data_IF_214955981750
#
_entry.id   IF_214955981750
#
_cell.length_a   1.000
_cell.length_b   1.000
_cell.length_c   1.000
_cell.angle_alpha   90.00
_cell.angle_beta   90.00
_cell.angle_gamma   90.00
#
_symmetry.space_group_name_H-M   'P 1'
#
loop_
_entity.id
_entity.type
_entity.pdbx_description
1 polymer ?
#
# COMPACT_ATOMS: atom_id res chain seq x y z
N UNK A 1 12.71 10.28 -29.70
CA UNK A 1 12.82 9.16 -28.98
C UNK A 1 13.63 9.51 -27.74
N UNK A 2 12.24 8.60 -26.51
CA UNK A 2 11.83 8.91 -25.07
C UNK A 2 12.23 7.15 -24.94
N UNK A 3 13.32 6.95 -24.35
CA UNK A 3 13.03 5.48 -23.66
C UNK A 3 12.56 5.33 -22.30
N UNK A 4 11.56 4.79 -21.86
CA UNK A 4 10.98 4.41 -21.17
C UNK A 4 11.70 3.02 -20.30
N UNK A 5 12.99 3.98 -19.22
CA UNK A 5 12.92 3.13 -18.23
C UNK A 5 11.84 2.25 -17.22
N UNK A 6 11.54 1.35 -17.81
CA UNK A 6 10.82 0.87 -16.78
C UNK A 6 11.62 0.38 -15.52
N UNK A 7 11.34 1.11 -14.35
CA UNK A 7 12.51 1.19 -13.18
C UNK A 7 11.44 -0.49 -12.43
N UNK A 8 12.08 -1.58 -12.75
CA UNK A 8 11.89 -2.46 -11.62
C UNK A 8 11.51 -2.13 -10.43
N UNK A 9 11.03 -2.45 -9.50
CA UNK A 9 10.98 -2.47 -7.95
C UNK A 9 12.34 -3.51 -7.48
N UNK A 10 12.53 -3.00 -6.44
CA UNK A 10 13.48 -4.20 -6.02
C UNK A 10 12.29 -5.00 -5.53
N UNK A 11 12.44 -6.05 -6.54
CA UNK A 11 11.46 -7.57 -5.30
C UNK A 11 12.01 -8.15 -4.28
N UNK A 12 11.51 -7.26 -2.71
CA UNK A 12 11.77 -8.15 -1.53
C UNK A 12 11.89 -9.91 -1.86
N UNK A 13 13.04 -10.20 -1.69
CA UNK A 13 13.26 -11.99 -1.47
C UNK A 13 12.63 -12.10 0.02
N UNK A 14 11.38 -12.72 -0.35
CA UNK A 14 10.45 -13.55 0.69
C UNK A 14 10.55 -13.28 1.72
N UNK A 15 9.32 -13.17 2.56
CA UNK A 15 8.48 -14.43 3.42
C UNK A 15 7.15 -14.57 3.18
N UNK A 16 7.38 -16.06 2.56
CA UNK A 16 6.16 -16.14 2.22
C UNK A 16 4.80 -16.18 2.93
N UNK A 17 3.86 -15.13 2.82
CA UNK A 17 2.22 -15.26 3.14
C UNK A 17 1.89 -16.51 2.52
N UNK A 18 1.33 -17.65 3.09
CA UNK A 18 1.02 -18.77 2.39
C UNK A 18 -0.17 -18.27 1.38
N UNK A 19 -0.01 -18.03 0.19
CA UNK A 19 -0.41 -17.91 -1.14
C UNK A 19 -1.73 -18.69 -0.71
N UNK A 20 -2.96 -18.65 -1.44
CA UNK A 20 -4.01 -19.86 -2.21
C UNK A 20 -3.62 -20.77 -1.98
N UNK A 21 -4.20 -22.07 -1.85
CA UNK A 21 -3.53 -23.33 -2.01
C UNK A 21 -3.78 -23.25 -3.32
N UNK A 22 -2.43 -24.61 -3.97
CA UNK A 22 -2.13 -24.58 -5.44
C UNK A 22 -3.42 -25.05 -6.01
N UNK A 23 -3.93 -26.32 -5.24
CA UNK A 23 -5.63 -26.50 -6.33
C UNK A 23 -6.49 -25.99 -5.78
N UNK A 24 -6.39 -24.72 -5.23
CA UNK A 24 -7.59 -23.67 -5.02
C UNK A 24 -8.40 -23.24 -6.59
N UNK A 25 -9.77 -23.22 -6.75
CA UNK A 25 -10.23 -23.12 -8.10
C UNK A 25 -9.82 -21.69 -8.50
N UNK A 26 -10.07 -21.74 -9.40
CA UNK A 26 -10.10 -20.36 -10.37
C UNK A 26 -10.86 -19.34 -10.26
N UNK A 27 -10.83 -17.92 -10.36
CA UNK A 27 -11.70 -16.64 -10.41
C UNK A 27 -11.85 -16.33 -11.44
N UNK A 28 -12.07 -15.69 -12.45
CA UNK A 28 -12.58 -15.02 -13.12
C UNK A 28 -12.68 -13.50 -13.03
N UNK A 29 -11.87 -12.04 -12.94
CA UNK A 29 -12.23 -10.59 -12.75
C UNK A 29 -11.40 -10.33 -13.90
N UNK A 30 -11.74 -8.77 -13.63
CA UNK A 30 -11.17 -7.34 -14.44
C UNK A 30 -10.34 -6.67 -13.26
N UNK A 31 -9.01 -6.33 -13.53
CA UNK A 31 -7.96 -5.48 -12.98
C UNK A 31 -7.55 -4.57 -14.12
N UNK A 32 -7.92 -3.25 -14.23
CA UNK A 32 -8.05 -2.02 -14.66
C UNK A 32 -8.44 -2.25 -15.81
N UNK A 33 -9.50 -2.75 -16.09
CA UNK A 33 -10.11 -3.27 -17.17
C UNK A 33 -9.99 -4.36 -17.89
N UNK A 34 -8.67 -4.94 -17.68
CA UNK A 34 -7.88 -6.22 -17.86
C UNK A 34 -8.62 -7.18 -17.26
N UNK A 35 -9.14 -8.39 -18.47
CA UNK A 35 -9.30 -9.63 -18.01
C UNK A 35 -8.57 -10.50 -17.46
N UNK A 36 -8.24 -11.12 -15.95
CA UNK A 36 -7.42 -11.64 -15.22
C UNK A 36 -7.91 -12.99 -14.90
N UNK A 37 -7.42 -13.89 -14.43
CA UNK A 37 -7.47 -14.93 -13.43
C UNK A 37 -6.57 -15.02 -12.40
N UNK A 38 -7.32 -15.34 -11.06
CA UNK A 38 -6.74 -15.42 -9.96
C UNK A 38 -6.91 -16.73 -9.42
N UNK A 39 -6.47 -17.25 -8.20
CA UNK A 39 -7.17 -18.28 -7.34
C UNK A 39 -7.75 -17.65 -6.16
N UNK A 40 -9.53 -18.72 -6.02
CA UNK A 40 -9.58 -18.80 -4.98
C UNK A 40 -9.00 -18.34 -3.51
N UNK A 41 -9.76 -17.53 -2.68
CA UNK A 41 -8.41 -16.86 -1.38
C UNK A 41 -7.47 -16.22 -1.43
N UNK A 42 -6.86 -15.87 -3.05
CA UNK A 42 -6.16 -14.88 -3.12
C UNK A 42 -6.47 -13.49 -2.92
N UNK A 43 -5.66 -12.29 -2.04
CA UNK A 43 -5.81 -10.95 -2.06
C UNK A 43 -5.76 -10.27 -3.09
N UNK A 44 -6.23 -9.24 -4.08
CA UNK A 44 -6.62 -8.20 -5.10
C UNK A 44 -4.58 -7.62 -4.45
N UNK A 45 -4.13 -7.52 -3.53
CA UNK A 45 -2.77 -7.23 -3.57
C UNK A 45 -1.63 -8.10 -3.93
N UNK A 46 -2.14 -9.49 -3.93
CA UNK A 46 -1.28 -10.72 -3.99
C UNK A 46 -1.64 -10.62 -5.40
N UNK A 47 -2.63 -10.99 -6.21
CA UNK A 47 -2.87 -10.79 -7.12
C UNK A 47 -2.46 -9.41 -8.38
N UNK A 48 -2.23 -8.53 -7.47
CA UNK A 48 -2.02 -6.95 -8.47
C UNK A 48 -0.25 -7.77 -8.63
N UNK A 49 0.33 -8.08 -7.15
CA UNK A 49 2.31 -8.57 -7.72
C UNK A 49 2.47 -9.10 -8.31
N UNK A 50 1.30 -10.51 -8.06
CA UNK A 50 1.30 -11.67 -9.33
C UNK A 50 1.75 -10.54 -10.76
N UNK A 51 1.06 -10.36 -11.14
CA UNK A 51 0.73 -9.77 -12.60
C UNK A 51 1.87 -7.99 -12.81
N UNK A 52 2.54 -7.82 -11.52
CA UNK A 52 3.53 -6.45 -11.63
C UNK A 52 2.41 -5.02 -11.62
N UNK A 53 0.68 -5.30 -11.28
CA UNK A 53 0.42 -3.86 -11.12
C UNK A 53 0.53 -3.42 -9.72
N UNK A 54 1.26 -2.15 -9.92
CA UNK A 54 1.54 -1.64 -8.56
C UNK A 54 0.79 -1.08 -7.91
N UNK A 55 0.27 -1.34 -6.26
CA UNK A 55 -0.27 -1.03 -5.57
C UNK A 55 0.52 -0.77 -4.30
N UNK A 56 0.39 0.88 -3.81
CA UNK A 56 1.12 1.18 -2.80
C UNK A 56 0.77 0.34 -1.34
N UNK A 57 1.90 0.08 -0.35
CA UNK A 57 1.35 -0.80 1.04
C UNK A 57 2.37 -0.28 1.90
N UNK A 58 2.25 -0.32 2.73
CA UNK A 58 3.42 -0.10 3.98
C UNK A 58 2.95 -1.14 5.44
N UNK A 59 1.76 -1.49 5.75
CA UNK A 59 1.16 -2.55 6.66
C UNK A 59 0.74 -3.66 6.66
N UNK A 60 1.21 -4.00 5.49
CA UNK A 60 1.26 -5.52 4.63
C UNK A 60 2.80 -6.02 3.95
N UNK A 61 3.15 -6.96 4.89
CA UNK A 61 4.50 -7.80 5.00
C UNK A 61 4.10 -9.14 4.04
N UNK A 62 5.32 -10.36 3.28
CA UNK A 62 5.01 -11.29 3.45
C UNK A 62 5.11 -12.29 4.64
N UNK A 63 4.33 -13.22 4.93
CA UNK A 63 4.66 -13.75 6.34
C UNK A 63 3.97 -13.13 7.50
N UNK A 64 3.43 -12.25 7.25
CA UNK A 64 2.36 -11.57 8.25
C UNK A 64 1.05 -11.14 7.65
N UNK A 65 0.05 -11.56 8.93
CA UNK A 65 -1.29 -11.22 8.48
C UNK A 65 -1.44 -9.69 8.33
N UNK A 66 -2.24 -9.41 7.40
CA UNK A 66 -2.64 -7.83 6.71
C UNK A 66 -3.64 -7.51 7.89
N UNK A 67 -3.60 -6.42 8.43
CA UNK A 67 -4.13 -5.37 9.05
C UNK A 67 -5.22 -4.45 8.34
N UNK A 68 -4.91 -4.13 6.84
CA UNK A 68 -5.32 -2.86 6.38
C UNK A 68 -5.38 -1.28 6.89
N UNK A 69 -4.74 -1.30 8.25
CA UNK A 69 -4.66 0.26 8.74
C UNK A 69 -3.73 1.24 7.78
N UNK A 70 -2.92 0.87 7.55
CA UNK A 70 -2.46 1.99 6.97
C UNK A 70 -3.28 2.93 5.43
N UNK A 71 -4.02 2.08 5.05
CA UNK A 71 -5.01 2.35 4.04
C UNK A 71 -4.35 2.76 2.51
N UNK A 72 -2.89 3.00 2.36
CA UNK A 72 -2.24 2.83 1.39
C UNK A 72 -2.78 2.21 -0.12
N UNK A 73 -3.07 1.41 0.32
CA UNK A 73 -3.33 0.06 -0.63
C UNK A 73 -4.14 -0.36 -1.19
N UNK A 74 -5.61 1.01 -0.78
CA UNK A 74 -7.24 0.75 -1.05
C UNK A 74 -7.23 1.14 -2.95
N UNK A 75 -8.28 0.30 -3.74
CA UNK A 75 -8.62 0.06 -4.64
C UNK A 75 -10.35 0.26 -4.51
N UNK A 76 -10.90 0.95 -5.45
CA UNK A 76 -11.99 0.73 -6.11
C UNK A 76 -12.37 -0.33 -6.54
N UNK A 77 -13.60 -1.58 -6.04
CA UNK A 77 -14.42 -2.87 -6.53
C UNK A 77 -15.84 -1.48 -7.51
N UNK A 78 -16.15 -2.13 -8.36
CA UNK A 78 -17.28 -1.82 -8.64
C UNK A 78 -18.20 -2.51 -8.39
N UNK A 79 -19.50 -1.44 -8.01
CA UNK A 79 -20.31 -1.92 -7.45
C UNK A 79 -20.53 -1.60 -6.03
N UNK A 80 -19.19 -1.12 -5.21
CA UNK A 80 -18.82 -1.02 -3.75
C UNK A 80 -19.00 0.21 -3.92
N UNK A 81 -19.42 0.94 -2.82
CA UNK A 81 -19.67 2.47 -1.91
C UNK A 81 -18.39 2.65 -1.39
N UNK A 82 -17.38 2.13 -1.04
CA UNK A 82 -16.60 2.44 -0.49
C UNK A 82 -15.08 1.45 -0.77
N UNK A 83 -14.28 2.24 -0.99
CA UNK A 83 -12.82 2.10 -1.22
C UNK A 83 -12.66 0.48 -0.33
N UNK A 84 -11.82 -0.47 -0.86
CA UNK A 84 -11.46 -1.77 -0.43
C UNK A 84 -9.64 -1.94 -0.05
N UNK A 85 -9.36 -2.31 1.30
CA UNK A 85 -7.87 -2.29 1.26
C UNK A 85 -7.26 -4.10 0.43
N UNK A 86 -7.02 -3.47 -0.63
CA UNK A 86 -6.37 -5.02 -1.48
C UNK A 86 -5.52 -5.70 -0.81
N UNK A 87 -5.10 -5.44 0.23
CA UNK A 87 -3.76 -6.30 1.33
C UNK A 87 -5.14 -7.60 1.67
N UNK A 88 -5.91 -6.96 2.41
CA UNK A 88 -7.22 -7.34 3.03
C UNK A 88 -8.74 -8.39 2.36
N UNK A 89 -8.69 -7.65 0.89
CA UNK A 89 -9.88 -7.81 0.51
C UNK A 89 -9.19 -9.53 -0.62
N UNK A 90 -10.05 -10.50 -0.46
CA UNK A 90 -10.10 -11.31 -1.67
C UNK A 90 -10.45 -11.46 -2.83
N UNK A 91 -10.36 -11.65 -3.99
CA UNK A 91 -10.81 -11.87 -5.35
C UNK A 91 -11.69 -12.91 -5.37
N UNK A 92 -13.08 -12.29 -6.15
CA UNK A 92 -14.34 -13.17 -6.26
C UNK A 92 -14.46 -13.21 -7.57
N UNK A 93 -14.94 -14.19 -8.04
CA UNK A 93 -15.86 -14.48 -9.59
C UNK A 93 -16.43 -13.01 -10.16
N UNK A 94 -16.18 -12.39 -11.07
CA UNK A 94 -16.88 -11.49 -11.73
C UNK A 94 -16.58 -10.49 -11.04
N UNK A 95 -16.01 -10.04 -10.15
CA UNK A 95 -15.13 -9.07 -9.83
C UNK A 95 -14.45 -7.89 -10.70
N UNK A 96 -14.90 -6.52 -10.63
CA UNK A 96 -13.85 -5.60 -11.29
C UNK A 96 -13.15 -4.46 -10.67
N UNK A 97 -12.20 -4.73 -10.86
CA UNK A 97 -10.99 -4.17 -9.42
C UNK A 97 -10.14 -3.14 -10.51
N UNK A 98 -10.55 -1.49 -9.75
CA UNK A 98 -9.34 -0.76 -10.28
C UNK A 98 -8.70 0.04 -9.75
N UNK A 99 -7.32 -0.73 -9.45
CA UNK A 99 -6.44 -0.34 -8.41
C UNK A 99 -5.95 1.76 -8.82
N UNK A 100 -6.13 1.91 -10.12
CA UNK A 100 -5.47 3.01 -10.23
C UNK A 100 -6.95 3.95 -10.89
N UNK A 101 -7.75 3.49 -10.46
CA UNK A 101 -8.95 4.90 -10.81
C UNK A 101 -8.82 6.01 -10.02
N UNK A 102 -9.30 7.19 -10.76
CA UNK A 102 -9.26 8.81 -9.85
C UNK A 102 -9.46 8.82 -8.70
N UNK A 103 -10.40 8.10 -8.22
CA UNK A 103 -11.14 7.95 -6.60
C UNK A 103 -10.06 7.10 -5.90
N UNK A 104 -9.43 5.94 -6.02
CA UNK A 104 -8.18 4.62 -5.61
C UNK A 104 -6.95 6.11 -5.43
N UNK A 105 -6.32 6.59 -6.32
CA UNK A 105 -5.46 7.54 -6.75
C UNK A 105 -5.57 8.50 -5.79
N UNK A 106 -6.55 8.91 -5.70
CA UNK A 106 -6.37 10.13 -4.56
C UNK A 106 -6.48 9.84 -3.18
N UNK A 107 -7.43 9.01 -2.98
CA UNK A 107 -7.05 8.09 -1.67
C UNK A 107 -5.62 8.01 -0.97
N UNK A 108 -4.86 7.19 -2.34
CA UNK A 108 -3.39 6.63 -2.06
C UNK A 108 -2.69 7.57 -1.92
N UNK A 109 -2.48 8.64 -2.76
CA UNK A 109 -1.63 10.10 -2.60
C UNK A 109 -1.99 10.59 -1.44
N UNK A 110 -3.36 10.95 -0.77
CA UNK A 110 -3.44 11.78 0.49
C UNK A 110 -2.71 10.92 1.50
N UNK A 111 -3.24 9.56 1.76
CA UNK A 111 -2.39 8.72 2.77
C UNK A 111 -1.07 9.31 2.96
N UNK A 112 -0.56 8.54 1.32
CA UNK A 112 0.82 8.94 1.87
C UNK A 112 1.77 10.27 1.61
N UNK A 113 0.96 11.24 1.47
CA UNK A 113 0.83 12.23 1.68
C UNK A 113 1.31 12.99 3.31
N UNK A 114 0.12 12.64 3.93
CA UNK A 114 -0.53 12.47 5.34
C UNK A 114 0.76 12.18 5.88
N UNK A 115 1.28 10.55 5.81
CA UNK A 115 2.64 9.38 6.58
C UNK A 115 3.70 10.50 6.36
N UNK A 116 3.74 11.50 4.93
CA UNK A 116 5.19 12.19 5.04
C UNK A 116 5.19 13.21 5.68
N UNK A 117 3.94 13.96 6.14
CA UNK A 117 3.92 15.16 6.84
C UNK A 117 4.55 14.82 7.78
N UNK A 118 4.29 13.86 8.31
CA UNK A 118 4.44 13.34 9.58
C UNK A 118 5.44 12.57 10.39
N UNK A 119 6.50 12.53 8.98
CA UNK A 119 7.87 11.92 9.04
C UNK A 119 8.74 13.30 9.34
N UNK A 120 9.77 12.95 10.82
CA UNK A 120 11.29 13.71 11.08
C UNK A 120 11.22 14.07 9.50
N UNK A 121 11.85 15.77 9.97
CA UNK A 121 13.12 16.35 8.55
C UNK A 121 14.35 15.19 8.81
N UNK A 122 14.77 14.87 7.61
CA UNK A 122 15.64 14.01 7.59
C UNK A 122 16.10 12.87 8.19
N UNK A 123 14.78 12.30 7.80
CA UNK A 123 14.93 10.89 8.10
C UNK A 123 14.47 10.04 7.10
N UNK A 124 15.14 8.46 7.06
CA UNK A 124 15.26 7.39 6.11
C UNK A 124 13.84 7.37 5.64
N UNK A 125 13.17 7.68 4.80
CA UNK A 125 11.52 7.32 4.65
C UNK A 125 11.31 5.98 3.94
N UNK A 126 12.59 5.34 3.84
CA UNK A 126 12.11 4.07 3.07
C UNK A 126 11.09 4.02 1.88
N UNK A 127 10.78 2.36 2.48
CA UNK A 127 9.53 2.50 1.34
C UNK A 127 8.46 3.68 1.21
N UNK A 128 7.87 3.90 2.38
CA UNK A 128 7.12 5.48 2.20
C UNK A 128 7.93 6.52 1.36
N UNK A 129 9.11 6.77 1.25
CA UNK A 129 9.33 7.11 0.61
C UNK A 129 9.60 6.90 -1.23
N UNK A 130 10.08 6.20 -0.80
CA UNK A 130 10.30 5.09 -2.60
C UNK A 130 8.53 5.06 -3.12
N UNK A 131 7.35 4.94 -2.36
CA UNK A 131 6.36 5.64 -3.01
C UNK A 131 5.88 6.66 -3.26
N UNK A 132 6.27 7.38 -2.62
CA UNK A 132 6.23 8.92 -2.72
C UNK A 132 6.85 9.40 -3.97
N UNK A 133 8.33 8.86 -4.36
CA UNK A 133 8.69 9.41 -5.65
C UNK A 133 8.39 8.67 -6.72
N UNK A 134 7.56 7.38 -6.54
CA UNK A 134 7.03 6.66 -7.50
C UNK A 134 5.87 7.01 -8.05
N UNK A 135 4.98 7.98 -7.63
CA UNK A 135 3.72 8.49 -7.40
C UNK A 135 4.11 9.80 -7.55
N UNK A 136 5.32 10.86 -7.33
CA UNK A 136 5.41 12.32 -7.59
C UNK A 136 4.56 12.79 -6.25
N UNK A 137 4.71 12.31 -4.85
CA UNK A 137 4.37 12.96 -4.28
C UNK A 137 4.58 13.76 -3.50
N UNK A 138 4.67 15.30 -3.17
CA UNK A 138 5.08 15.94 -2.13
C UNK A 138 4.38 16.86 -1.11
N UNK A 139 4.77 16.89 0.36
CA UNK A 139 3.84 17.16 0.91
C UNK A 139 3.75 19.01 0.97
N UNK A 140 2.79 19.28 0.89
CA UNK A 140 1.93 20.41 0.64
C UNK A 140 2.36 21.10 1.99
N UNK A 141 2.96 22.51 1.68
CA UNK A 141 2.94 23.74 2.88
C UNK A 141 1.98 23.61 4.12
N UNK A 142 0.66 23.56 3.64
CA UNK A 142 -0.17 23.35 4.36
C UNK A 142 -0.42 22.34 5.44
N UNK A 143 0.28 21.44 4.88
CA UNK A 143 0.39 20.00 5.40
C UNK A 143 1.68 19.98 6.81
N UNK A 144 2.49 20.37 6.09
CA UNK A 144 4.11 20.54 7.03
C UNK A 144 4.04 22.02 8.33
N UNK A 145 3.28 22.47 7.97
CA UNK A 145 2.98 23.46 8.61
C UNK A 145 2.23 23.07 10.13
N UNK A 146 1.41 21.83 9.91
CA UNK A 146 0.70 21.12 10.91
C UNK A 146 1.50 19.99 11.81
N UNK A 147 2.84 20.05 11.41
CA UNK A 147 3.38 19.08 12.06
C UNK A 147 3.84 19.71 13.82
N UNK A 148 4.00 18.44 14.60
CA UNK A 148 4.31 18.71 15.90
C UNK A 148 5.63 18.83 16.39
N UNK A 149 5.78 20.02 16.83
CA UNK A 149 7.03 19.77 17.65
C UNK A 149 7.58 18.76 18.27
N UNK A 150 8.49 18.50 18.05
CA UNK A 150 9.21 17.24 18.82
C UNK A 150 9.14 17.02 20.29
N UNK A 151 8.31 15.89 20.82
CA UNK A 151 8.37 15.75 22.23
C UNK A 151 9.43 15.03 22.72
N UNK A 152 10.06 15.51 24.04
CA UNK A 152 11.57 14.43 24.63
C UNK A 152 10.57 13.50 25.02
N UNK A 153 11.51 12.02 24.76
CA UNK A 153 11.22 10.88 25.13
C UNK A 153 10.80 10.75 26.89
N UNK A 154 9.93 10.20 27.01
CA UNK A 154 9.67 9.85 28.35
C UNK A 154 10.48 8.93 29.43
N UNK A 155 11.47 9.27 29.73
CA UNK A 155 12.15 8.21 30.96
C UNK A 155 11.93 8.29 31.79
N UNK A 156 10.56 8.22 32.45
CA UNK A 156 9.85 7.84 33.70
C UNK A 156 9.95 6.66 34.02
N UNK A 157 10.24 5.56 33.27
CA UNK A 157 10.31 3.96 33.75
C UNK A 157 12.17 4.14 33.19
N UNK A 158 12.42 3.21 34.62
CA UNK A 158 13.72 2.99 34.65
C UNK A 158 14.57 2.09 34.03
N UNK A 159 13.85 1.28 33.16
CA UNK A 159 14.08 0.31 32.12
C UNK A 159 13.89 0.60 31.02
N UNK A 160 12.66 1.51 30.59
CA UNK A 160 12.18 1.92 29.06
C UNK A 160 11.99 3.36 28.86
N UNK A 161 13.17 3.64 27.68
CA UNK A 161 12.40 5.04 27.34
C UNK A 161 11.82 4.90 25.83
N UNK A 162 10.33 5.74 26.21
CA UNK A 162 9.30 6.27 25.13
C UNK A 162 9.13 7.43 24.43
N UNK A 163 9.49 6.75 23.39
CA UNK A 163 9.26 8.07 22.07
C UNK A 163 8.16 8.09 21.92
N UNK A 164 7.80 9.46 22.09
CA UNK A 164 6.62 9.69 21.59
C UNK A 164 6.27 10.69 19.78
N UNK A 165 7.33 10.70 19.69
CA UNK A 165 7.26 11.17 18.26
C UNK A 165 7.49 10.01 16.99
N UNK A 166 7.55 8.94 17.34
CA UNK A 166 7.38 7.51 16.57
C UNK A 166 5.98 7.37 16.51
#
# INVERSE_FOLDING_TARGET
MISSAMTTQPVRPGTHRPGPAHDAPEVQLTLDGQPVTARAGETILQLADRLGVAIPRLCAADGLRPDGNCRACVVEIEGERTLAASCCRTVADGMAVHAHSLRARHSQDMVLELLLSDMPPDTDTGELGGWAQHYGIAVRPALAALRREPVAADLSHPAMAVNLDA
#
